data_IF_264826942074
#
_entry.id   IF_264826942074
#
_cell.length_a   1.000
_cell.length_b   1.000
_cell.length_c   1.000
_cell.angle_alpha   90.00
_cell.angle_beta   90.00
_cell.angle_gamma   90.00
#
_symmetry.space_group_name_H-M   'P 1'
#
loop_
_entity.id
_entity.type
_entity.pdbx_description
1 polymer ?
#
# COMPACT_ATOMS: atom_id res chain seq x y z
N UNK A 1 15.25 17.97 -21.53
CA UNK A 1 15.69 17.38 -20.47
C UNK A 1 15.51 17.73 -19.50
N UNK A 2 16.02 19.30 -19.32
CA UNK A 2 15.96 20.20 -18.05
C UNK A 2 14.54 20.49 -17.97
N UNK A 3 12.99 20.71 -18.49
CA UNK A 3 12.28 20.89 -17.91
C UNK A 3 11.79 19.69 -17.38
N UNK A 4 11.92 18.59 -18.19
CA UNK A 4 11.55 17.06 -17.58
C UNK A 4 11.92 16.76 -16.22
N UNK A 5 13.20 17.26 -15.70
CA UNK A 5 13.78 17.19 -14.65
C UNK A 5 13.24 18.27 -13.17
N UNK A 6 13.15 19.21 -13.86
CA UNK A 6 12.65 20.44 -13.70
C UNK A 6 10.57 20.16 -12.69
N UNK A 7 9.92 19.75 -13.56
CA UNK A 7 8.66 19.01 -13.07
C UNK A 7 9.18 17.88 -12.32
N UNK A 8 10.30 17.38 -12.54
CA UNK A 8 9.97 16.14 -11.71
C UNK A 8 10.47 16.30 -10.53
N UNK A 9 11.41 16.98 -10.27
CA UNK A 9 11.70 17.82 -8.81
C UNK A 9 10.19 18.60 -8.67
N UNK A 10 9.27 18.79 -8.74
CA UNK A 10 8.25 19.62 -8.19
C UNK A 10 7.44 18.68 -8.01
N UNK A 11 7.42 17.73 -8.62
CA UNK A 11 6.50 16.75 -8.41
C UNK A 11 6.55 15.64 -7.17
N UNK A 12 7.96 15.89 -6.76
CA UNK A 12 8.81 15.07 -5.69
C UNK A 12 8.77 16.05 -4.18
N UNK A 13 8.98 17.35 -5.09
CA UNK A 13 8.38 18.38 -3.73
C UNK A 13 6.84 18.17 -3.49
N UNK A 14 6.00 18.22 -4.38
CA UNK A 14 4.02 18.12 -3.70
C UNK A 14 4.11 16.37 -3.25
N UNK A 15 5.44 15.56 -3.34
CA UNK A 15 5.16 14.07 -2.89
C UNK A 15 5.48 14.24 -1.75
N UNK A 16 6.78 15.11 -0.94
CA UNK A 16 7.31 15.34 0.49
C UNK A 16 6.54 16.09 1.29
N UNK A 17 5.37 16.34 1.42
CA UNK A 17 4.55 17.43 2.10
C UNK A 17 4.35 18.79 1.85
N UNK A 18 5.06 18.91 0.91
CA UNK A 18 5.03 20.37 1.00
C UNK A 18 4.22 21.15 0.52
N UNK A 19 3.53 21.76 -0.16
CA UNK A 19 3.07 23.06 -0.88
C UNK A 19 4.52 24.07 -1.56
N UNK A 20 4.10 24.03 -2.88
CA UNK A 20 5.07 25.25 -3.37
C UNK A 20 4.96 26.51 -2.81
N UNK A 21 5.81 27.40 -2.40
CA UNK A 21 5.99 28.41 -2.00
C UNK A 21 5.47 28.92 -2.86
N UNK A 22 4.57 29.98 -3.01
CA UNK A 22 4.81 31.38 -3.81
C UNK A 22 5.87 31.89 -4.61
N UNK A 23 6.55 31.85 -4.20
CA UNK A 23 8.12 32.20 -4.96
C UNK A 23 8.02 30.74 -5.37
N UNK A 24 8.02 29.78 -5.17
CA UNK A 24 8.69 28.67 -6.64
C UNK A 24 7.67 28.73 -7.61
N UNK A 25 5.98 28.47 -7.54
CA UNK A 25 5.10 28.92 -8.52
C UNK A 25 5.51 29.98 -9.04
N UNK A 26 6.40 31.04 -8.28
CA UNK A 26 6.50 32.53 -9.55
C UNK A 26 8.07 32.33 -10.22
N UNK A 27 8.77 31.30 -9.72
CA UNK A 27 9.99 30.64 -10.61
C UNK A 27 9.65 30.03 -11.83
N UNK A 28 8.81 29.52 -11.17
CA UNK A 28 7.75 28.16 -12.42
C UNK A 28 7.21 28.71 -13.87
N UNK A 29 6.63 30.02 -12.93
CA UNK A 29 5.65 30.88 -14.10
C UNK A 29 6.83 31.89 -14.42
N UNK A 30 7.74 32.23 -13.95
CA UNK A 30 8.96 33.19 -15.04
C UNK A 30 9.75 32.45 -16.02
N UNK A 31 9.90 31.02 -15.43
CA UNK A 31 10.71 30.07 -16.29
C UNK A 31 9.76 29.60 -17.43
N UNK A 32 8.63 29.09 -17.32
CA UNK A 32 7.51 28.89 -18.35
C UNK A 32 7.79 29.88 -19.31
N UNK A 33 7.36 31.18 -18.92
CA UNK A 33 7.16 32.60 -19.79
C UNK A 33 8.68 33.09 -20.27
N UNK A 34 10.07 32.55 -19.56
CA UNK A 34 11.08 32.63 -20.34
C UNK A 34 11.52 31.39 -21.76
N UNK A 35 10.91 30.34 -21.46
CA UNK A 35 10.97 29.29 -22.50
C UNK A 35 10.14 29.68 -23.32
N UNK A 36 8.99 30.46 -23.59
CA UNK A 36 8.08 30.72 -24.28
C UNK A 36 6.93 29.78 -24.45
N UNK A 37 7.00 29.38 -23.34
CA UNK A 37 5.72 28.04 -23.21
C UNK A 37 4.57 28.94 -22.83
N UNK A 38 3.93 30.37 -22.50
CA UNK A 38 2.90 31.03 -22.32
C UNK A 38 1.75 30.95 -23.39
N UNK A 39 2.03 30.28 -24.33
CA UNK A 39 1.07 30.74 -25.88
C UNK A 39 -0.03 30.10 -25.15
N UNK A 40 -0.61 29.96 -24.02
CA UNK A 40 -1.58 29.10 -23.86
C UNK A 40 -2.70 29.80 -22.36
N UNK A 41 -2.91 30.68 -22.34
CA UNK A 41 -4.03 31.31 -21.91
C UNK A 41 -3.74 31.03 -20.25
N UNK A 42 -5.31 31.68 -19.75
CA UNK A 42 -4.83 31.82 -18.20
C UNK A 42 -5.07 30.57 -17.54
N UNK A 43 -5.35 29.60 -17.83
CA UNK A 43 -4.94 28.00 -17.00
C UNK A 43 -4.07 27.35 -17.46
N UNK A 44 -2.59 28.55 -17.59
CA UNK A 44 -1.51 27.70 -18.02
C UNK A 44 -0.76 26.71 -17.38
N UNK A 45 -1.23 26.80 -16.10
CA UNK A 45 -0.66 25.38 -14.88
C UNK A 45 -0.88 24.09 -15.73
N UNK A 46 -1.68 23.96 -16.48
CA UNK A 46 -2.20 22.43 -16.96
C UNK A 46 -2.08 21.97 -18.56
N UNK A 47 -1.52 22.96 -19.40
CA UNK A 47 -1.64 23.14 -20.71
C UNK A 47 -0.31 22.62 -21.01
N UNK A 48 0.36 22.68 -20.33
CA UNK A 48 2.00 22.20 -20.80
C UNK A 48 2.08 20.55 -20.78
N UNK A 49 1.07 19.84 -19.72
CA UNK A 49 0.98 18.81 -19.71
C UNK A 49 0.46 18.28 -20.76
N UNK A 50 -0.31 18.88 -21.91
CA UNK A 50 -0.76 18.36 -22.42
C UNK A 50 -0.47 18.01 -23.80
N UNK A 51 1.21 18.51 -23.65
CA UNK A 51 1.72 18.53 -25.35
C UNK A 51 3.00 17.83 -24.86
N UNK A 52 2.95 16.72 -23.96
CA UNK A 52 3.50 15.47 -23.37
C UNK A 52 2.93 14.65 -23.75
N UNK A 53 3.68 13.55 -24.40
CA UNK A 53 2.95 12.59 -24.67
C UNK A 53 2.49 11.04 -23.72
N UNK A 54 1.91 10.57 -23.75
CA UNK A 54 0.99 10.13 -22.69
C UNK A 54 2.04 8.67 -22.47
N UNK A 55 2.97 8.32 -22.96
CA UNK A 55 4.10 7.44 -22.17
C UNK A 55 4.95 8.51 -21.11
N UNK A 56 5.55 9.43 -21.66
CA UNK A 56 5.79 10.24 -20.66
C UNK A 56 5.08 10.61 -19.57
N UNK A 57 4.02 11.14 -19.35
CA UNK A 57 3.09 10.88 -18.31
C UNK A 57 3.09 9.52 -17.17
N UNK A 58 3.34 8.63 -18.04
CA UNK A 58 3.03 7.02 -17.54
C UNK A 58 4.39 6.84 -16.95
N UNK A 59 5.15 6.83 -17.24
CA UNK A 59 6.97 6.74 -16.94
C UNK A 59 6.66 7.98 -15.91
N UNK A 60 6.53 8.54 -15.79
CA UNK A 60 6.67 9.61 -14.61
C UNK A 60 6.00 9.15 -13.18
N UNK A 61 4.19 9.15 -13.59
CA UNK A 61 3.50 8.48 -12.75
C UNK A 61 3.98 7.38 -12.29
N UNK A 62 4.64 6.18 -12.74
CA UNK A 62 5.40 4.90 -12.61
C UNK A 62 6.15 5.33 -11.52
N UNK A 63 7.57 6.30 -11.59
CA UNK A 63 8.55 6.64 -10.59
C UNK A 63 8.26 6.94 -9.69
N UNK A 64 7.18 7.92 -9.12
CA UNK A 64 6.14 8.40 -8.10
C UNK A 64 5.65 7.21 -7.08
N UNK A 65 4.58 6.40 -7.84
CA UNK A 65 3.97 5.13 -7.54
C UNK A 65 5.32 4.11 -7.10
N UNK A 66 6.42 3.95 -7.42
CA UNK A 66 7.36 3.33 -7.13
C UNK A 66 8.04 3.29 -6.24
N UNK A 67 8.30 5.00 -5.56
CA UNK A 67 9.03 5.49 -4.76
C UNK A 67 7.82 5.32 -3.33
N UNK A 68 6.19 5.85 -3.53
CA UNK A 68 5.28 5.22 -2.68
C UNK A 68 5.47 3.98 -2.24
N UNK A 69 5.73 3.35 -2.41
CA UNK A 69 5.36 1.67 -2.35
C UNK A 69 7.01 1.42 -1.69
N UNK A 70 7.65 1.60 -2.00
CA UNK A 70 9.56 1.53 -1.39
C UNK A 70 9.37 1.64 0.00
N UNK A 71 8.82 2.97 0.49
CA UNK A 71 8.61 3.61 2.23
C UNK A 71 7.79 2.58 2.83
N UNK A 72 6.93 1.45 2.04
CA UNK A 72 5.93 0.54 2.74
C UNK A 72 4.79 1.45 3.91
N UNK A 73 5.05 2.59 3.43
CA UNK A 73 3.82 3.27 4.72
C UNK A 73 3.25 4.40 3.45
N UNK A 74 2.61 4.93 3.97
CA UNK A 74 1.47 6.09 2.77
C UNK A 74 1.15 7.11 4.22
N UNK A 75 0.97 8.21 4.00
CA UNK A 75 0.30 9.46 4.50
C UNK A 75 -0.39 9.93 3.81
N UNK A 76 -1.28 10.41 4.55
CA UNK A 76 -2.86 11.28 4.43
C UNK A 76 -2.50 12.31 3.02
N UNK A 77 -1.38 12.89 3.46
CA UNK A 77 -0.86 14.05 2.35
C UNK A 77 -0.48 13.47 1.36
N UNK A 78 0.48 12.26 1.56
CA UNK A 78 1.15 11.60 0.03
C UNK A 78 -0.39 11.20 -0.62
N UNK A 79 -1.36 10.54 -0.19
CA UNK A 79 -2.38 9.89 -0.61
C UNK A 79 -2.74 11.02 -1.83
N UNK A 80 -3.24 12.06 -0.82
CA UNK A 80 -3.57 13.05 -1.18
C UNK A 80 -3.20 13.93 -2.74
N UNK A 81 -1.69 14.42 -2.23
CA UNK A 81 -0.91 14.32 -3.42
C UNK A 81 -0.99 13.18 -4.76
N UNK A 82 -1.15 12.31 -4.70
CA UNK A 82 -1.17 11.27 -6.05
C UNK A 82 -2.53 11.72 -6.65
N UNK A 83 -3.63 11.96 -6.14
CA UNK A 83 -4.56 12.66 -6.34
C UNK A 83 -4.73 13.96 -7.51
N UNK A 84 -3.77 15.06 -6.70
CA UNK A 84 -3.54 16.08 -7.23
C UNK A 84 -2.65 15.95 -8.54
N UNK A 85 -1.50 15.40 -8.39
CA UNK A 85 -0.68 14.81 -9.43
C UNK A 85 -1.04 14.56 -10.98
N UNK A 86 -2.25 13.59 -10.31
CA UNK A 86 -2.96 12.48 -11.70
C UNK A 86 -3.78 13.86 -12.33
N UNK A 87 -3.99 15.38 -11.73
CA UNK A 87 -4.94 15.90 -12.51
C UNK A 87 -4.19 16.87 -13.08
N UNK A 88 -2.79 17.23 -12.46
CA UNK A 88 -1.71 17.85 -13.17
C UNK A 88 -1.80 17.00 -14.32
N UNK A 89 -1.40 15.66 -14.36
CA UNK A 89 -0.87 15.08 -15.42
C UNK A 89 -1.65 14.79 -16.74
N UNK A 90 -3.46 15.51 -15.99
CA UNK A 90 -4.52 15.21 -16.95
C UNK A 90 -4.76 13.58 -17.30
N UNK A 91 -4.32 12.85 -16.40
CA UNK A 91 -4.57 11.28 -16.61
C UNK A 91 -6.23 10.94 -15.89
N UNK A 92 -6.65 10.84 -16.62
CA UNK A 92 -8.27 10.10 -15.55
C UNK A 92 -7.70 8.77 -14.32
N UNK A 93 -8.26 8.95 -13.13
CA UNK A 93 -8.02 8.27 -12.44
C UNK A 93 -8.47 6.39 -12.71
N UNK A 94 -9.55 6.55 -13.58
CA UNK A 94 -9.78 5.33 -13.69
C UNK A 94 -8.90 4.63 -14.83
N UNK A 95 -8.07 5.01 -16.10
CA UNK A 95 -7.09 4.65 -16.94
C UNK A 95 -6.20 4.58 -16.23
N UNK A 96 -5.38 5.32 -14.83
CA UNK A 96 -4.16 4.89 -14.13
C UNK A 96 -4.33 3.84 -13.70
N UNK A 97 -5.17 3.26 -12.85
CA UNK A 97 -5.94 2.04 -11.92
C UNK A 97 -5.24 0.83 -13.37
N UNK A 98 -6.37 1.43 -13.97
CA UNK A 98 -6.27 0.09 -15.26
C UNK A 98 -4.56 -0.26 -15.56
N UNK A 99 -4.01 1.08 -15.55
CA UNK A 99 -2.39 0.91 -16.05
C UNK A 99 -1.37 0.36 -14.69
N UNK A 100 -1.80 1.00 -14.05
CA UNK A 100 -1.06 0.21 -12.67
C UNK A 100 -1.89 -0.27 -11.47
N UNK A 101 -2.51 -1.74 -12.53
CA UNK A 101 -2.85 -2.18 -11.30
C UNK A 101 -2.52 -2.78 -9.80
N UNK A 102 -1.22 -3.40 -9.81
CA UNK A 102 -0.40 -3.97 -9.33
C UNK A 102 -0.33 -2.76 -8.30
N UNK A 103 0.20 -1.20 -8.28
CA UNK A 103 1.07 -0.54 -7.96
C UNK A 103 -0.54 0.21 -7.15
N UNK A 104 -1.58 0.56 -7.69
CA UNK A 104 -2.85 0.54 -6.72
C UNK A 104 -3.34 -0.15 -5.91
N UNK A 105 -2.81 -1.32 -6.10
CA UNK A 105 -3.59 -2.26 -5.17
C UNK A 105 -2.47 -2.17 -4.11
N UNK A 106 -1.71 -1.75 -4.26
CA UNK A 106 -0.55 -2.08 -2.65
C UNK A 106 -1.25 -0.59 -2.06
N UNK A 107 -0.73 0.36 -2.69
CA UNK A 107 -1.14 2.06 -2.45
C UNK A 107 -2.50 1.97 -1.55
N UNK A 108 -3.60 1.27 -2.15
CA UNK A 108 -4.71 0.72 -1.46
C UNK A 108 -5.01 0.27 -0.21
N UNK A 109 -4.21 -0.86 0.12
CA UNK A 109 -3.85 -1.61 1.14
C UNK A 109 -3.35 -0.50 1.80
N UNK A 110 -2.22 0.20 1.78
CA UNK A 110 -0.92 0.98 2.37
C UNK A 110 -2.32 1.97 3.31
N UNK A 111 -2.76 2.90 2.61
CA UNK A 111 -3.96 3.15 3.19
C UNK A 111 -4.99 2.97 3.82
N UNK A 112 -5.22 1.77 3.58
CA UNK A 112 -5.93 0.67 4.44
C UNK A 112 -5.46 0.23 5.69
N UNK A 113 -4.12 0.00 5.64
CA UNK A 113 -3.16 -0.35 7.02
C UNK A 113 -3.26 1.01 7.69
N UNK A 114 -3.04 1.98 7.10
CA UNK A 114 -2.40 3.57 8.26
C UNK A 114 -3.95 3.66 8.24
N UNK A 115 -5.46 3.45 8.00
CA UNK A 115 -6.54 3.74 8.75
C UNK A 115 -6.68 2.45 9.95
N UNK A 116 -6.33 1.31 9.24
CA UNK A 116 -6.60 0.39 10.67
C UNK A 116 -5.52 0.42 11.66
N UNK A 117 -4.27 1.09 12.02
CA UNK A 117 -3.46 1.34 12.50
C UNK A 117 -3.80 2.92 13.96
N UNK A 118 -4.53 4.00 12.91
CA UNK A 118 -5.23 5.22 13.49
C UNK A 118 -6.11 5.10 13.92
N UNK A 119 -7.13 3.81 13.67
CA UNK A 119 -8.94 4.91 13.78
C UNK A 119 -9.24 2.97 14.58
N UNK A 120 -10.60 3.34 15.34
CA UNK A 120 -10.65 2.29 16.51
C UNK A 120 -11.21 1.27 15.30
N UNK A 121 -10.75 -0.65 15.66
CA UNK A 121 -11.18 -1.48 15.06
C UNK A 121 -12.52 -2.03 15.61
N UNK A 122 -13.38 -2.32 14.84
CA UNK A 122 -14.62 -2.64 15.01
C UNK A 122 -14.95 -3.98 14.39
N UNK A 123 -15.74 -4.43 15.91
CA UNK A 123 -15.90 -6.12 15.74
C UNK A 123 -16.72 -6.44 14.31
N UNK A 124 -16.18 -7.21 13.47
CA UNK A 124 -16.81 -8.27 12.67
C UNK A 124 -17.94 -9.45 13.15
N UNK A 125 -19.35 -8.67 12.69
CA UNK A 125 -20.26 -10.07 13.32
C UNK A 125 -20.83 -10.58 12.53
N UNK A 126 -20.93 -10.76 10.60
CA UNK A 126 -20.81 -11.89 9.80
C UNK A 126 -20.07 -12.62 9.37
N UNK A 127 -20.39 -13.70 8.67
CA UNK A 127 -19.69 -14.20 7.96
C UNK A 127 -18.42 -14.64 8.50
N UNK A 128 -18.31 -15.33 10.08
CA UNK A 128 -17.37 -16.41 10.60
C UNK A 128 -17.64 -17.60 10.69
N UNK A 129 -16.86 -17.99 10.00
CA UNK A 129 -16.86 -19.48 9.79
C UNK A 129 -16.20 -20.65 10.87
N UNK A 130 -15.54 -20.09 11.42
CA UNK A 130 -15.25 -20.70 12.89
C UNK A 130 -16.18 -20.61 13.83
N UNK A 131 -15.56 -21.40 15.16
CA UNK A 131 -16.70 -20.78 16.11
C UNK A 131 -15.53 -19.77 17.06
N UNK A 132 -16.50 -18.65 17.88
CA UNK A 132 -15.51 -18.07 18.57
C UNK A 132 -15.40 -18.47 20.01
N UNK A 133 -14.06 -18.36 20.88
CA UNK A 133 -14.80 -18.62 22.06
C UNK A 133 -15.21 -17.33 22.99
N UNK A 134 -14.98 -18.04 24.53
CA UNK A 134 -15.82 -16.78 25.37
C UNK A 134 -15.15 -15.76 25.20
N UNK A 135 -15.82 -14.71 24.99
CA UNK A 135 -15.34 -13.24 24.75
C UNK A 135 -14.47 -12.80 23.86
N UNK A 136 -14.22 -13.94 22.74
CA UNK A 136 -13.58 -13.48 21.48
C UNK A 136 -14.16 -12.77 20.46
N UNK A 137 -13.69 -11.60 19.95
CA UNK A 137 -14.20 -10.64 18.99
C UNK A 137 -13.23 -10.61 17.60
N UNK A 138 -13.90 -10.97 16.78
CA UNK A 138 -13.30 -10.79 15.09
C UNK A 138 -12.86 -9.34 14.81
N UNK A 139 -11.56 -8.81 14.19
CA UNK A 139 -12.27 -7.53 14.05
C UNK A 139 -11.12 -7.67 12.54
N UNK A 140 -10.88 -8.83 12.25
CA UNK A 140 -10.56 -8.59 10.45
C UNK A 140 -10.90 -9.90 9.96
N UNK A 141 -10.79 -10.24 8.73
CA UNK A 141 -10.97 -11.18 7.55
C UNK A 141 -10.56 -10.98 6.24
N UNK A 142 -9.73 -11.93 6.17
CA UNK A 142 -9.77 -12.35 4.91
C UNK A 142 -10.34 -13.29 4.10
N UNK A 143 -11.05 -13.25 2.97
CA UNK A 143 -11.95 -14.45 2.41
C UNK A 143 -10.65 -15.32 1.30
N UNK A 144 -9.91 -14.64 0.55
CA UNK A 144 -9.59 -15.16 -0.47
C UNK A 144 -7.90 -14.70 -0.13
N UNK A 145 -7.40 -16.18 0.57
CA UNK A 145 -5.78 -16.04 0.85
C UNK A 145 -5.03 -18.15 0.13
N UNK A 146 -3.97 -17.74 -0.02
CA UNK A 146 -3.73 -18.99 -0.11
C UNK A 146 -2.24 -19.13 0.97
N UNK A 147 -2.33 -20.35 1.53
CA UNK A 147 -1.13 -20.91 2.78
C UNK A 147 0.22 -21.76 2.03
N UNK A 148 0.91 -21.26 2.54
CA UNK A 148 2.42 -21.98 1.58
C UNK A 148 2.99 -22.12 2.74
N UNK A 149 4.10 -23.07 2.72
CA UNK A 149 5.53 -23.25 3.22
C UNK A 149 6.83 -22.49 3.11
N UNK A 150 7.45 -21.92 3.33
CA UNK A 150 8.28 -21.26 3.20
C UNK A 150 10.03 -21.66 2.80
N UNK A 151 10.76 -21.39 2.24
CA UNK A 151 11.96 -21.37 1.73
C UNK A 151 12.79 -19.64 1.86
N UNK A 152 13.71 -19.74 2.45
CA UNK A 152 14.63 -19.15 2.22
C UNK A 152 15.77 -18.51 1.22
N UNK A 153 15.51 -17.19 0.77
CA UNK A 153 16.78 -17.17 -0.43
C UNK A 153 17.08 -15.73 -0.14
N UNK A 154 18.17 -15.51 -0.22
CA UNK A 154 19.10 -14.23 0.19
C UNK A 154 18.35 -13.46 1.70
N UNK A 155 17.69 -13.76 2.78
CA UNK A 155 17.55 -13.44 3.46
C UNK A 155 16.02 -12.80 3.67
N UNK A 156 15.51 -13.30 2.56
CA UNK A 156 14.04 -13.40 2.39
C UNK A 156 13.54 -14.52 2.42
N UNK A 157 11.69 -14.66 3.30
CA UNK A 157 11.02 -15.81 2.68
C UNK A 157 10.30 -15.84 1.81
N UNK A 158 10.25 -17.29 0.78
CA UNK A 158 9.09 -17.30 -0.05
C UNK A 158 8.15 -18.17 -0.21
N UNK A 159 7.19 -18.50 -0.53
CA UNK A 159 6.14 -19.31 -0.85
C UNK A 159 6.95 -20.33 -1.61
N UNK A 160 6.92 -22.31 -0.77
CA UNK A 160 7.42 -23.08 -1.19
C UNK A 160 6.16 -24.32 -1.25
N UNK A 161 6.08 -25.11 -2.24
CA UNK A 161 5.53 -26.50 -1.91
C UNK A 161 4.06 -25.55 -2.76
N UNK A 162 3.44 -26.76 -2.32
CA UNK A 162 1.61 -26.45 -2.29
C UNK A 162 1.38 -25.76 -1.61
N UNK A 163 0.24 -24.89 -2.16
CA UNK A 163 -0.58 -23.85 -1.85
C UNK A 163 -2.04 -24.06 -1.60
N UNK A 164 -2.35 -24.04 -0.44
CA UNK A 164 -4.09 -24.79 -0.10
C UNK A 164 -4.74 -23.16 -0.01
N UNK A 165 -5.99 -22.86 -0.30
CA UNK A 165 -6.59 -22.38 -0.05
C UNK A 165 -7.32 -22.16 0.78
N UNK A 166 -7.15 -20.58 1.56
CA UNK A 166 -7.80 -20.65 3.07
C UNK A 166 -8.63 -19.15 3.07
N UNK A 167 -9.19 -18.70 4.17
CA UNK A 167 -9.58 -17.72 4.51
C UNK A 167 -8.90 -17.53 6.06
N UNK A 168 -8.21 -15.91 6.81
CA UNK A 168 -7.44 -15.70 7.82
C UNK A 168 -8.82 -14.64 8.63
N UNK A 169 -8.59 -14.74 9.54
CA UNK A 169 -9.13 -14.15 10.87
C UNK A 169 -8.21 -13.75 11.72
N UNK A 170 -8.49 -12.39 12.28
CA UNK A 170 -7.50 -12.09 13.14
C UNK A 170 -8.52 -11.52 14.11
N UNK A 171 -8.62 -12.45 15.82
CA UNK A 171 -9.60 -12.09 16.63
C UNK A 171 -8.78 -11.37 18.25
N UNK A 172 -9.72 -10.69 18.81
CA UNK A 172 -8.62 -10.51 19.69
C UNK A 172 -7.85 -11.33 20.98
N UNK A 173 -7.93 -12.61 20.71
CA UNK A 173 -7.02 -14.13 21.29
C UNK A 173 -6.56 -14.27 20.31
N UNK A 174 -6.34 -14.53 19.12
CA UNK A 174 -5.83 -15.76 18.50
C UNK A 174 -5.92 -14.92 16.37
N UNK A 175 -4.96 -15.55 16.11
CA UNK A 175 -4.71 -15.51 14.84
C UNK A 175 -5.13 -17.25 14.07
N UNK A 176 -6.31 -16.92 13.10
CA UNK A 176 -6.52 -18.22 12.68
C UNK A 176 -6.40 -18.52 11.00
N UNK A 177 -6.04 -19.03 10.28
CA UNK A 177 -6.07 -19.72 9.17
C UNK A 177 -6.54 -20.92 8.88
N UNK A 178 -7.93 -20.76 8.35
CA UNK A 178 -8.98 -21.04 8.01
C UNK A 178 -8.74 -21.89 7.06
N UNK A 179 -8.59 -23.21 6.60
CA UNK A 179 -9.17 -23.78 5.36
C UNK A 179 -9.10 -25.23 5.36
N UNK A 180 -8.29 -25.91 4.22
CA UNK A 180 -8.24 -27.92 4.75
C UNK A 180 -8.13 -28.28 5.80
N UNK A 181 -7.19 -27.60 6.35
CA UNK A 181 -5.92 -27.69 7.73
C UNK A 181 -6.36 -26.40 8.49
N UNK A 182 -7.41 -26.51 9.77
CA UNK A 182 -7.43 -25.61 10.39
C UNK A 182 -5.82 -25.09 11.37
N UNK A 183 -5.88 -24.26 11.31
CA UNK A 183 -4.57 -23.74 12.17
C UNK A 183 -4.61 -22.10 12.65
N UNK A 184 -4.37 -22.38 13.98
CA UNK A 184 -5.28 -21.39 14.92
C UNK A 184 -4.03 -20.64 15.72
N UNK A 185 -3.40 -19.73 16.48
CA UNK A 185 -2.53 -19.63 16.77
C UNK A 185 -2.99 -18.44 17.42
N UNK A 186 -2.83 -18.90 19.29
CA UNK A 186 -2.56 -17.42 20.02
C UNK A 186 -1.37 -16.14 19.57
N UNK A 187 -2.24 -15.04 20.07
CA UNK A 187 -1.38 -13.67 20.04
C UNK A 187 -0.04 -14.03 20.06
N UNK A 188 -0.04 -14.51 21.57
CA UNK A 188 1.46 -14.48 22.25
C UNK A 188 2.45 -15.43 21.40
N UNK A 189 2.13 -16.48 20.97
CA UNK A 189 2.85 -17.39 20.26
C UNK A 189 3.69 -16.75 19.19
N UNK A 190 3.13 -15.49 18.44
CA UNK A 190 3.62 -15.22 17.29
C UNK A 190 4.71 -14.94 17.16
N UNK A 191 5.76 -14.29 16.86
CA UNK A 191 7.11 -14.14 17.18
C UNK A 191 7.88 -12.84 16.36
N UNK A 192 6.96 -13.14 14.89
CA UNK A 192 7.50 -11.97 14.18
C UNK A 192 6.63 -11.96 13.27
N UNK A 193 6.45 -10.52 12.25
CA UNK A 193 5.38 -10.34 11.30
C UNK A 193 6.36 -9.94 9.83
N UNK A 194 6.21 -10.47 9.05
CA UNK A 194 6.53 -9.20 7.51
C UNK A 194 6.37 -9.63 6.46
N UNK A 195 6.84 -8.64 5.70
CA UNK A 195 5.93 -8.93 4.51
C UNK A 195 7.24 -8.38 3.34
N UNK A 196 7.34 -9.76 2.52
CA UNK A 196 8.12 -9.95 1.11
C UNK A 196 7.44 -9.18 -0.10
N UNK A 197 8.37 -8.78 -0.85
CA UNK A 197 7.64 -8.32 -2.56
C UNK A 197 6.42 -8.02 -2.20
N UNK A 198 5.70 -7.08 -1.29
CA UNK A 198 4.41 -6.66 -1.05
C UNK A 198 3.28 -7.34 -1.34
N UNK A 199 3.62 -8.71 -0.89
CA UNK A 199 2.40 -10.01 -1.76
C UNK A 199 2.26 -11.15 -0.59
N UNK A 200 3.68 -11.32 -0.31
CA UNK A 200 3.91 -12.57 0.56
C UNK A 200 3.76 -11.74 2.24
N UNK A 201 2.60 -12.31 3.19
CA UNK A 201 2.91 -12.13 4.61
C UNK A 201 3.38 -13.26 5.49
N UNK A 202 4.46 -12.52 5.90
CA UNK A 202 4.99 -13.87 6.50
C UNK A 202 4.94 -13.70 7.90
N UNK A 203 5.15 -14.77 8.63
CA UNK A 203 4.51 -14.80 10.18
C UNK A 203 5.29 -16.26 10.89
N UNK A 204 5.99 -15.96 11.70
CA UNK A 204 6.91 -16.62 12.27
C UNK A 204 6.05 -17.22 14.05
N UNK A 205 5.85 -18.37 14.46
CA UNK A 205 5.55 -18.98 15.48
C UNK A 205 6.68 -19.31 16.37
N UNK A 206 6.31 -18.93 17.38
CA UNK A 206 7.55 -18.92 18.88
C UNK A 206 7.58 -20.46 18.83
N UNK A 207 8.92 -21.20 19.08
CA UNK A 207 9.36 -22.69 19.05
C UNK A 207 9.35 -23.71 17.20
N UNK A 208 8.77 -22.79 16.20
CA UNK A 208 8.86 -23.49 15.19
C UNK A 208 10.03 -22.68 14.98
N UNK A 209 10.94 -24.12 13.72
CA UNK A 209 11.69 -23.40 12.68
C UNK A 209 11.90 -22.72 11.94
N UNK A 210 10.51 -22.96 11.46
CA UNK A 210 10.32 -22.30 9.84
C UNK A 210 9.30 -21.13 10.11
N UNK A 211 9.28 -19.89 9.33
CA UNK A 211 8.00 -19.28 9.40
C UNK A 211 6.87 -19.61 7.97
N UNK A 212 5.98 -19.46 8.02
CA UNK A 212 4.67 -19.59 7.13
C UNK A 212 4.13 -18.21 6.21
N UNK A 213 3.88 -18.33 5.22
CA UNK A 213 3.40 -18.07 4.25
C UNK A 213 2.09 -17.49 3.92
N UNK A 214 1.72 -16.39 3.75
CA UNK A 214 0.06 -16.15 3.35
C UNK A 214 0.76 -15.33 1.80
N UNK A 215 -0.29 -16.03 0.24
CA UNK A 215 0.08 -14.93 -0.50
C UNK A 215 -1.22 -14.57 -0.22
N UNK A 216 -1.37 -13.11 -0.32
CA UNK A 216 -2.37 -12.23 -0.25
C UNK A 216 -2.26 -10.90 -0.42
N UNK A 217 -4.00 -10.19 -0.87
CA UNK A 217 -3.72 -9.05 -2.01
C UNK A 217 -3.96 -7.85 -0.88
N UNK A 218 -3.60 -7.98 0.99
CA UNK A 218 -4.04 -7.06 1.78
C UNK A 218 -3.23 -7.43 2.62
N UNK A 219 -1.22 -7.23 2.68
CA UNK A 219 -0.42 -7.63 3.49
C UNK A 219 -0.38 -6.73 4.51
N UNK A 220 -0.37 -5.41 4.10
CA UNK A 220 0.04 -4.58 5.05
C UNK A 220 -1.08 -4.49 6.07
N UNK A 221 -2.39 -4.74 5.50
CA UNK A 221 -4.19 -4.30 6.01
C UNK A 221 -3.55 -5.33 7.17
N UNK A 222 -3.37 -6.28 7.38
CA UNK A 222 -3.00 -7.72 8.15
C UNK A 222 -2.29 -7.72 8.71
N UNK A 223 -1.39 -7.00 8.57
CA UNK A 223 0.18 -6.36 9.69
C UNK A 223 -0.44 -5.72 10.49
N UNK A 224 -0.97 -4.74 9.96
CA UNK A 224 -1.44 -3.62 10.74
C UNK A 224 -2.54 -4.03 12.07
N UNK A 225 -3.91 -4.85 11.74
CA UNK A 225 -4.51 -5.52 12.47
C UNK A 225 -3.89 -6.18 13.18
N UNK A 226 -3.18 -7.16 13.15
CA UNK A 226 -2.64 -8.55 13.76
C UNK A 226 -1.76 -7.25 14.96
N UNK A 227 -0.83 -6.52 14.38
CA UNK A 227 -0.27 -5.95 15.49
C UNK A 227 -0.67 -5.61 16.76
N UNK A 228 -2.07 -4.62 16.27
CA UNK A 228 -2.91 -3.91 17.33
C UNK A 228 -2.97 -4.83 18.17
N UNK A 229 -4.02 -5.86 17.88
CA UNK A 229 -4.15 -7.11 18.55
C UNK A 229 -3.18 -7.94 19.48
N UNK A 230 -2.15 -8.45 18.86
CA UNK A 230 -0.69 -8.25 19.82
C UNK A 230 -0.64 -6.98 20.83
N UNK A 231 -0.20 -6.28 20.10
CA UNK A 231 -0.27 -5.00 21.58
C UNK A 231 -1.50 -4.92 22.35
N UNK A 232 -2.88 -5.17 21.97
CA UNK A 232 -3.70 -4.86 23.36
C UNK A 232 -4.01 -6.08 24.25
N UNK A 233 -3.04 -6.99 24.24
CA UNK A 233 -2.41 -8.04 24.96
C UNK A 233 -1.60 -7.99 25.88
N UNK A 234 -0.87 -7.16 25.86
CA UNK A 234 0.38 -6.61 26.54
C UNK A 234 0.13 -5.80 27.55
#
# INVERSE_FOLDING_TARGET
QLYSNIVGHLCEYLYNNQEPSSEELNFLHSFEKALRLDTFGADGKYLYWKSFGTSVKKSFLANILSKLIENKSLSYIQENNLYKISKILLLPNEQIEKEFPEQFRIINDLSLARTLREKQLYPINSNIEFPLNKGEICYYKVTKALYAKTRCENEKYYPSGKEDECQIYVTNQRFVVWGFTVRSYNLDTIAGIGITDNKYFIYKIKNKEWPFCLIISQPYSLQAVLNRCINLKQ
#
